data_IF_678902600836
#
_entry.id   IF_678902600836
#
_cell.length_a   1.000
_cell.length_b   1.000
_cell.length_c   1.000
_cell.angle_alpha   90.00
_cell.angle_beta   90.00
_cell.angle_gamma   90.00
#
_symmetry.space_group_name_H-M   'P 1'
#
loop_
_entity.id
_entity.type
_entity.pdbx_description
1 polymer ?
#
# COMPACT_ATOMS: atom_id res chain seq x y z
N UNK A 1 6.11 -4.97 -7.46
CA UNK A 1 6.14 -3.41 -6.73
C UNK A 1 4.75 -2.88 -6.86
N UNK A 2 5.21 -1.52 -5.46
CA UNK A 2 3.79 -1.38 -5.42
C UNK A 2 3.78 0.73 -5.21
N UNK A 3 3.12 0.96 -5.40
CA UNK A 3 2.88 2.23 -5.13
C UNK A 3 2.51 3.09 -3.90
N UNK A 4 2.26 2.30 -3.14
CA UNK A 4 1.73 2.77 -1.31
C UNK A 4 2.03 3.49 -1.34
N UNK A 5 3.21 4.19 -1.07
CA UNK A 5 3.85 4.84 -0.42
C UNK A 5 3.77 6.39 -1.21
N UNK A 6 3.08 6.49 -2.42
CA UNK A 6 2.76 7.34 -3.38
C UNK A 6 1.28 8.05 -3.11
N UNK A 7 0.38 6.97 -2.90
CA UNK A 7 -1.08 7.26 -2.85
C UNK A 7 -0.92 7.47 -1.43
N UNK A 8 0.09 7.40 -0.20
CA UNK A 8 -0.33 7.46 1.23
C UNK A 8 0.24 9.08 1.25
N UNK A 9 0.94 9.33 0.47
CA UNK A 9 1.89 10.80 0.02
C UNK A 9 0.60 11.50 -0.33
N UNK A 10 -0.20 11.19 -1.50
CA UNK A 10 -1.02 12.39 -2.20
C UNK A 10 -2.34 12.37 -1.26
N UNK A 11 -2.92 11.48 -0.44
CA UNK A 11 -3.74 11.66 0.42
C UNK A 11 -3.44 12.53 2.14
N UNK A 12 -2.58 12.46 2.10
CA UNK A 12 -2.16 13.42 3.38
C UNK A 12 -1.97 11.87 4.33
N UNK A 13 -2.03 10.46 4.45
CA UNK A 13 -2.44 9.60 5.58
C UNK A 13 -1.22 8.94 5.48
N UNK A 14 -1.24 8.78 7.31
CA UNK A 14 0.13 8.38 7.63
C UNK A 14 -0.07 6.58 7.94
N UNK A 15 1.12 6.42 7.58
CA UNK A 15 1.61 4.40 7.66
C UNK A 15 0.98 3.59 8.85
N UNK A 16 0.99 4.64 10.11
CA UNK A 16 0.24 4.58 11.16
C UNK A 16 -1.17 3.99 11.45
N UNK A 17 -1.55 4.72 10.64
CA UNK A 17 -2.83 4.78 10.47
C UNK A 17 -3.60 3.47 9.45
N UNK A 18 -2.65 3.12 8.67
CA UNK A 18 -3.29 2.14 7.68
C UNK A 18 -2.24 0.76 8.41
N UNK A 19 -1.13 0.71 9.75
CA UNK A 19 -1.24 -0.30 10.39
C UNK A 19 -2.33 -0.35 11.01
N UNK A 20 -3.01 0.77 11.92
CA UNK A 20 -3.74 0.06 12.62
C UNK A 20 -4.99 -0.83 12.05
N UNK A 21 -5.75 0.18 11.04
CA UNK A 21 -6.55 -0.04 10.29
C UNK A 21 -6.59 -1.86 9.45
N UNK A 22 -5.60 -2.42 9.35
CA UNK A 22 -5.00 -3.64 9.09
C UNK A 22 -4.75 -4.16 10.09
N UNK A 23 -4.56 -4.07 11.26
CA UNK A 23 -4.14 -4.80 12.07
C UNK A 23 -2.86 -5.60 12.18
N UNK A 24 -1.83 -4.44 11.27
CA UNK A 24 -0.34 -5.24 11.60
C UNK A 24 0.40 -4.20 11.88
N UNK A 25 1.58 -4.63 12.35
CA UNK A 25 2.84 -3.88 12.66
C UNK A 25 3.23 -2.54 12.05
N UNK A 26 3.57 -1.66 12.62
CA UNK A 26 4.12 -0.71 11.71
C UNK A 26 5.22 -0.91 10.70
N UNK A 27 6.15 -1.91 11.32
CA UNK A 27 7.14 -2.89 10.37
C UNK A 27 6.87 -3.28 9.29
N UNK A 28 5.77 -3.70 9.16
CA UNK A 28 5.52 -4.94 8.08
C UNK A 28 5.14 -3.68 7.35
N UNK A 29 4.07 -2.77 7.27
CA UNK A 29 3.41 -1.48 6.70
C UNK A 29 4.59 -0.70 6.38
N UNK A 30 5.58 -0.64 6.84
CA UNK A 30 6.67 0.38 6.73
C UNK A 30 7.24 -0.63 5.42
N UNK A 31 7.85 -1.96 5.81
CA UNK A 31 8.03 -2.92 4.66
C UNK A 31 7.34 -3.29 3.38
N UNK A 32 6.11 -2.78 3.10
CA UNK A 32 5.32 -2.78 1.93
C UNK A 32 5.34 -1.48 1.18
N UNK A 33 5.46 -0.25 2.26
CA UNK A 33 5.54 0.75 1.90
C UNK A 33 7.01 1.36 1.35
N UNK A 34 7.72 0.85 1.62
CA UNK A 34 9.35 1.15 0.93
C UNK A 34 9.61 -0.05 0.04
N UNK A 35 9.06 -0.73 -0.27
CA UNK A 35 8.82 -1.71 -1.37
C UNK A 35 10.16 -3.02 -1.26
N UNK A 36 10.30 -3.12 0.24
CA UNK A 36 11.07 -4.19 0.51
C UNK A 36 10.37 -5.78 0.81
N UNK A 37 9.24 -5.71 0.94
CA UNK A 37 8.13 -6.67 1.22
C UNK A 37 7.17 -6.51 0.30
N UNK A 38 6.31 -7.43 -0.20
CA UNK A 38 5.17 -6.99 -1.01
C UNK A 38 3.73 -7.89 -0.21
N UNK A 39 2.66 -6.95 -0.10
CA UNK A 39 1.46 -7.16 0.14
C UNK A 39 0.94 -8.74 -0.54
N UNK A 40 0.09 -9.54 0.31
CA UNK A 40 -0.74 -10.68 -0.46
C UNK A 40 -1.57 -9.78 -1.40
N UNK A 41 -2.11 -10.60 -2.55
CA UNK A 41 -3.18 -10.12 -3.09
C UNK A 41 -4.37 -9.94 -2.24
N UNK A 42 -4.84 -10.14 -1.18
CA UNK A 42 -5.72 -10.10 -0.62
C UNK A 42 -5.81 -8.83 0.63
N UNK A 43 -4.56 -8.93 0.98
CA UNK A 43 -4.08 -7.68 1.68
C UNK A 43 -3.88 -6.05 0.65
N UNK A 44 -3.59 -6.13 0.00
CA UNK A 44 -3.29 -5.10 -1.39
C UNK A 44 -4.93 -4.67 -1.74
N UNK A 45 -5.52 -5.64 -1.49
CA UNK A 45 -7.05 -5.34 -2.08
C UNK A 45 -7.56 -4.25 -0.48
N UNK A 46 -7.61 -5.00 0.34
CA UNK A 46 -8.00 -4.34 1.67
C UNK A 46 -7.09 -2.62 1.88
N UNK A 47 -5.96 -2.61 1.56
CA UNK A 47 -5.62 -1.25 1.52
C UNK A 47 -5.87 -0.40 0.48
N UNK A 48 -6.36 -0.92 -0.70
CA UNK A 48 -6.59 0.06 -1.60
C UNK A 48 -8.71 0.29 -1.03
N UNK A 49 -9.09 -0.33 -0.71
CA UNK A 49 -10.73 -0.03 0.18
C UNK A 49 -10.17 0.95 1.21
N UNK A 50 -9.08 0.07 1.85
CA UNK A 50 -9.32 1.68 2.87
C UNK A 50 -8.76 2.91 2.34
N UNK A 51 -7.89 3.12 1.40
CA UNK A 51 -7.05 4.36 0.69
C UNK A 51 -8.14 5.09 -0.73
N UNK A 52 -9.25 3.97 -0.67
CA UNK A 52 -10.49 4.62 -1.51
C UNK A 52 -10.38 4.66 -2.56
N UNK A 53 -9.23 3.81 -3.57
CA UNK A 53 -8.57 4.09 -4.97
C UNK A 53 -8.81 2.68 -5.40
N UNK A 54 -8.45 2.15 -6.85
CA UNK A 54 -8.60 1.02 -6.96
C UNK A 54 -7.54 0.40 -6.91
N UNK A 55 -7.54 -1.31 -7.38
CA UNK A 55 -6.37 -1.97 -6.87
C UNK A 55 -4.85 -1.65 -7.86
N UNK A 56 -5.62 -1.24 -8.73
CA UNK A 56 -4.64 -1.19 -9.89
C UNK A 56 -4.20 0.47 -9.87
N UNK A 57 -4.20 1.09 -9.11
CA UNK A 57 -3.39 1.86 -8.73
C UNK A 57 -1.95 2.05 -7.86
N UNK A 58 -2.37 1.31 -7.47
CA UNK A 58 -1.24 0.32 -6.17
C UNK A 58 0.00 -0.30 -6.89
N UNK A 59 -0.48 -0.91 -8.01
CA UNK A 59 0.19 -1.55 -8.99
C UNK A 59 1.07 -0.63 -9.78
N UNK A 60 2.98 -1.33 -9.47
CA UNK A 60 3.40 -0.43 -11.05
C UNK A 60 3.18 -1.76 -11.64
N UNK A 61 2.91 -0.57 -13.09
CA UNK A 61 3.07 -1.46 -14.32
C UNK A 61 4.42 -1.96 -14.73
N UNK A 62 5.03 -3.24 -15.10
CA UNK A 62 6.29 -3.60 -15.64
C UNK A 62 6.39 -3.61 -17.38
N UNK A 63 5.37 -3.20 -17.88
CA UNK A 63 5.30 -2.90 -19.43
C UNK A 63 6.16 -2.31 -19.86
N UNK A 64 7.19 -2.77 -20.73
CA UNK A 64 7.92 -2.16 -21.19
C UNK A 64 7.28 -1.66 -22.66
N UNK A 65 7.94 -0.26 -22.94
CA UNK A 65 7.95 -0.14 -23.92
C UNK A 65 8.67 -0.03 -25.26
#
# INVERSE_FOLDING_TARGET
MNRIKEVLEEKGIKQTWLADKLGKSYPIINGYVQNRKQPSIEVLFEIATLLGVDVKDLIVSNKKK
#
